data_IF_151272134254
#
_entry.id   IF_151272134254
#
_cell.length_a   1.000
_cell.length_b   1.000
_cell.length_c   1.000
_cell.angle_alpha   90.00
_cell.angle_beta   90.00
_cell.angle_gamma   90.00
#
_symmetry.space_group_name_H-M   'P 1'
#
loop_
_entity.id
_entity.type
_entity.pdbx_description
1 polymer ?
#
# COMPACT_ATOMS: atom_id res chain seq x y z
N UNK A 1 19.35 -22.83 -10.33
CA UNK A 1 18.38 -23.46 -11.11
C UNK A 1 17.30 -23.19 -10.43
N UNK A 2 16.32 -22.58 -11.33
CA UNK A 2 14.73 -22.83 -10.02
C UNK A 2 14.11 -24.08 -9.44
N UNK A 3 14.00 -23.90 -8.68
CA UNK A 3 12.72 -24.81 -7.48
C UNK A 3 11.02 -25.07 -7.56
N UNK A 4 10.94 -24.12 -8.29
CA UNK A 4 8.77 -23.37 -8.38
C UNK A 4 8.32 -24.30 -9.21
N UNK A 5 7.72 -24.75 -8.88
CA UNK A 5 6.88 -25.82 -9.92
C UNK A 5 6.27 -24.86 -10.97
N UNK A 6 6.23 -23.55 -11.45
CA UNK A 6 5.69 -22.94 -12.63
C UNK A 6 4.28 -22.81 -12.78
N UNK A 7 3.64 -23.71 -11.72
CA UNK A 7 1.91 -24.02 -12.05
C UNK A 7 1.31 -22.52 -11.40
N UNK A 8 0.06 -21.78 -11.98
CA UNK A 8 -0.28 -20.56 -12.20
C UNK A 8 -1.56 -20.59 -11.39
N UNK A 9 -1.81 -21.31 -10.29
CA UNK A 9 -2.68 -22.24 -9.51
C UNK A 9 -2.93 -21.72 -8.06
N UNK A 10 -3.84 -21.52 -7.36
CA UNK A 10 -3.53 -20.62 -5.99
C UNK A 10 -3.60 -22.42 -4.80
N UNK A 11 -2.64 -22.46 -4.43
CA UNK A 11 -2.89 -23.65 -3.20
C UNK A 11 -3.98 -23.89 -2.48
N UNK A 12 -5.13 -24.70 -2.42
CA UNK A 12 -5.98 -25.11 -1.78
C UNK A 12 -5.92 -24.90 -0.09
N UNK A 13 -4.79 -25.31 0.07
CA UNK A 13 -4.50 -25.66 1.23
C UNK A 13 -4.00 -24.57 2.30
N UNK A 14 -3.04 -23.77 1.52
CA UNK A 14 -1.92 -22.30 2.45
C UNK A 14 -2.57 -21.43 1.83
N UNK A 15 -3.54 -21.33 0.32
CA UNK A 15 -3.83 -20.01 -0.51
C UNK A 15 -2.33 -19.17 -1.06
N UNK A 16 -1.01 -19.60 -0.89
CA UNK A 16 -0.22 -19.71 -1.99
C UNK A 16 0.11 -19.97 -3.15
N UNK A 17 0.47 -19.27 -4.11
CA UNK A 17 0.66 -19.29 -5.25
C UNK A 17 1.18 -20.51 -5.80
N UNK A 18 0.91 -21.76 -6.70
CA UNK A 18 1.34 -23.23 -6.60
C UNK A 18 3.20 -22.86 -7.32
N UNK A 19 3.45 -21.79 -8.06
CA UNK A 19 4.51 -21.06 -8.46
C UNK A 19 5.74 -21.06 -6.88
N UNK A 20 4.99 -20.83 -5.85
CA UNK A 20 5.69 -21.18 -4.68
C UNK A 20 6.20 -22.28 -4.36
N UNK A 21 5.23 -23.41 -4.51
CA UNK A 21 5.86 -24.46 -4.17
C UNK A 21 6.93 -25.03 -5.02
N UNK A 22 7.22 -26.49 -3.87
CA UNK A 22 8.37 -27.39 -5.04
C UNK A 22 7.97 -27.71 -6.28
N UNK A 23 8.72 -27.90 -7.38
CA UNK A 23 8.56 -29.01 -8.33
C UNK A 23 7.88 -30.33 -8.13
N UNK A 24 6.84 -30.27 -8.82
CA UNK A 24 6.66 -31.69 -8.93
C UNK A 24 7.17 -32.95 -8.87
N UNK A 25 8.07 -32.74 -10.05
CA UNK A 25 9.48 -33.70 -10.40
C UNK A 25 10.10 -33.92 -8.72
N UNK A 26 10.60 -32.97 -8.25
CA UNK A 26 11.14 -32.86 -6.53
C UNK A 26 10.40 -33.52 -5.50
N UNK A 27 8.86 -33.65 -5.30
CA UNK A 27 8.58 -33.30 -4.38
C UNK A 27 7.55 -34.91 -5.18
N UNK A 28 7.83 -36.10 -5.44
CA UNK A 28 7.10 -37.41 -5.55
C UNK A 28 7.56 -38.40 -4.72
N UNK A 29 6.72 -38.50 -4.02
CA UNK A 29 6.70 -39.94 -3.17
C UNK A 29 7.78 -40.92 -4.00
N UNK A 30 8.79 -41.80 -3.30
CA UNK A 30 9.89 -42.28 -3.62
C UNK A 30 8.83 -43.61 -4.26
N UNK A 31 8.53 -44.46 -3.70
CA UNK A 31 7.43 -45.40 -3.72
C UNK A 31 6.65 -46.05 -5.13
N UNK A 32 4.93 -44.60 -4.30
CA UNK A 32 4.31 -44.90 -5.21
C UNK A 32 4.31 -43.01 -6.13
N UNK A 33 4.98 -42.74 -6.40
CA UNK A 33 5.02 -41.46 -7.16
C UNK A 33 4.18 -40.57 -7.50
N UNK A 34 2.98 -40.85 -6.70
CA UNK A 34 2.29 -39.81 -6.00
C UNK A 34 3.17 -38.09 -5.20
N UNK A 35 2.86 -36.67 -6.25
CA UNK A 35 3.49 -35.28 -5.91
C UNK A 35 2.80 -34.89 -4.41
N UNK A 36 3.95 -34.26 -3.33
CA UNK A 36 3.50 -34.07 -2.06
C UNK A 36 3.43 -31.87 -2.68
N UNK A 37 2.60 -31.09 -2.03
CA UNK A 37 2.59 -30.00 -2.14
C UNK A 37 3.41 -29.36 -0.98
N UNK A 38 4.51 -28.84 -1.44
CA UNK A 38 5.46 -28.60 -0.61
C UNK A 38 5.54 -26.68 -0.74
N UNK A 39 5.39 -25.91 0.19
CA UNK A 39 5.17 -24.96 0.08
C UNK A 39 6.86 -24.08 0.46
N UNK A 40 7.06 -23.53 -0.61
CA UNK A 40 8.14 -22.87 0.07
C UNK A 40 8.32 -21.05 0.54
N UNK A 41 7.41 -20.75 0.45
CA UNK A 41 6.89 -19.37 0.46
C UNK A 41 7.09 -18.96 2.11
N UNK A 42 7.76 -17.64 2.28
CA UNK A 42 8.85 -17.55 3.73
C UNK A 42 7.58 -17.57 4.34
N UNK A 43 6.20 -16.79 4.33
CA UNK A 43 5.63 -16.80 4.74
C UNK A 43 4.84 -17.59 5.82
N UNK A 44 5.09 -18.52 6.47
CA UNK A 44 4.78 -19.78 6.96
C UNK A 44 5.18 -19.54 8.67
N UNK A 45 4.40 -18.55 9.76
CA UNK A 45 5.25 -18.84 10.81
C UNK A 45 4.34 -17.69 11.45
N UNK A 46 3.73 -16.81 12.71
CA UNK A 46 3.41 -15.67 12.95
C UNK A 46 4.60 -15.03 13.35
N UNK A 47 6.06 -15.64 13.80
CA UNK A 47 6.81 -15.05 14.55
C UNK A 47 8.14 -14.54 12.79
N UNK A 48 8.09 -13.53 13.16
CA UNK A 48 9.84 -12.88 12.46
C UNK A 48 10.78 -13.59 13.19
N UNK A 49 10.75 -14.29 14.20
CA UNK A 49 11.85 -15.54 14.93
C UNK A 49 11.50 -16.98 14.72
N UNK A 50 10.48 -17.36 13.90
CA UNK A 50 9.97 -18.79 13.55
C UNK A 50 10.84 -19.13 12.57
N UNK A 51 11.49 -20.26 12.48
CA UNK A 51 12.33 -20.39 11.34
C UNK A 51 11.46 -20.61 9.90
N UNK A 52 11.74 -19.65 9.12
CA UNK A 52 11.41 -19.58 8.04
C UNK A 52 11.79 -20.80 7.19
N UNK A 53 10.61 -21.82 7.21
CA UNK A 53 10.70 -23.43 6.80
C UNK A 53 9.68 -23.62 5.90
N UNK A 54 10.08 -24.45 5.16
CA UNK A 54 8.94 -25.34 3.72
C UNK A 54 8.04 -25.50 4.67
N UNK A 55 6.61 -26.01 4.15
CA UNK A 55 5.41 -26.35 4.88
C UNK A 55 4.88 -27.46 3.76
N UNK A 56 4.52 -28.49 4.53
CA UNK A 56 3.63 -29.19 3.69
C UNK A 56 2.54 -28.97 3.80
N UNK A 57 1.67 -28.65 2.29
CA UNK A 57 0.34 -28.54 2.22
C UNK A 57 -0.38 -30.11 1.85
N UNK A 58 0.20 -30.75 1.46
CA UNK A 58 -0.36 -31.70 1.25
C UNK A 58 -0.03 -33.35 1.07
N UNK A 59 -0.66 -34.25 1.54
CA UNK A 59 0.59 -35.45 1.85
C UNK A 59 -0.59 -36.45 0.92
N UNK A 60 -0.46 -36.84 -0.89
CA UNK A 60 -1.17 -37.38 -1.12
C UNK A 60 -1.32 -38.93 -1.32
N UNK A 61 -0.15 -39.55 -0.16
CA UNK A 61 0.04 -41.23 0.49
C UNK A 61 0.22 -41.77 1.61
N UNK A 62 -0.41 -42.64 2.03
CA UNK A 62 0.04 -43.41 3.20
C UNK A 62 1.27 -44.43 3.21
N UNK A 63 2.47 -43.95 2.57
CA UNK A 63 3.29 -44.88 2.26
C UNK A 63 4.60 -44.82 3.43
N UNK A 64 4.33 -44.21 4.00
CA UNK A 64 5.06 -43.87 5.47
C UNK A 64 6.02 -42.46 4.92
N UNK A 65 7.14 -41.97 5.74
CA UNK A 65 8.28 -40.77 5.80
C UNK A 65 9.61 -41.88 5.35
N UNK A 66 9.61 -42.84 5.32
CA UNK A 66 11.03 -43.19 4.74
C UNK A 66 10.76 -43.45 3.02
N UNK A 67 9.78 -43.28 2.54
CA UNK A 67 9.50 -42.90 0.84
C UNK A 67 9.01 -41.46 0.47
N UNK A 68 9.33 -40.54 1.42
CA UNK A 68 8.84 -38.72 1.10
C UNK A 68 10.31 -38.43 0.26
N UNK A 69 10.46 -37.80 -0.50
CA UNK A 69 11.09 -36.94 -0.86
C UNK A 69 11.58 -35.87 0.10
N UNK A 70 13.25 -35.75 -0.51
CA UNK A 70 14.15 -35.20 0.48
C UNK A 70 13.69 -33.90 1.38
N UNK A 71 13.27 -33.29 -0.08
CA UNK A 71 12.49 -31.79 0.42
C UNK A 71 11.30 -31.95 1.75
N UNK A 72 10.28 -33.15 1.75
CA UNK A 72 9.46 -33.32 2.23
C UNK A 72 9.97 -33.76 3.58
N UNK A 73 11.52 -34.26 4.13
CA UNK A 73 11.50 -34.05 5.00
C UNK A 73 12.02 -33.65 5.59
N UNK A 74 12.69 -32.10 5.28
CA UNK A 74 12.78 -30.75 5.30
C UNK A 74 11.57 -30.09 5.99
N UNK A 75 10.71 -30.36 5.26
CA UNK A 75 9.48 -29.33 5.61
C UNK A 75 8.35 -29.75 6.62
N UNK A 76 7.78 -29.46 6.99
CA UNK A 76 7.15 -29.01 8.70
C UNK A 76 5.26 -29.49 8.19
N UNK A 77 4.67 -29.99 8.96
CA UNK A 77 3.30 -30.20 8.34
C UNK A 77 2.67 -28.23 8.61
N UNK A 78 1.59 -28.24 7.89
CA UNK A 78 1.28 -26.77 7.86
C UNK A 78 0.40 -27.06 9.34
N UNK A 79 0.16 -25.88 10.29
CA UNK A 79 -0.23 -25.58 11.34
C UNK A 79 -1.86 -24.82 11.14
N UNK A 80 -2.38 -25.68 12.42
CA UNK A 80 -4.13 -25.14 12.05
C UNK A 80 -4.38 -23.86 11.38
N UNK A 81 -3.66 -23.08 11.97
CA UNK A 81 -3.50 -21.14 11.72
C UNK A 81 -3.58 -20.80 10.38
N UNK A 82 -2.20 -21.73 9.30
CA UNK A 82 -1.58 -21.68 8.67
C UNK A 82 -2.73 -22.27 7.47
N UNK A 83 -3.70 -22.74 7.25
CA UNK A 83 -4.45 -23.01 6.42
C UNK A 83 -5.33 -21.97 6.13
N UNK A 84 -5.44 -21.77 4.85
CA UNK A 84 -6.78 -20.34 3.85
C UNK A 84 -8.15 -20.89 5.11
N UNK A 85 -8.42 -20.16 5.22
CA UNK A 85 -9.86 -19.98 6.03
C UNK A 85 -10.82 -20.42 5.82
N UNK A 86 -10.53 -20.59 4.48
CA UNK A 86 -12.04 -21.72 4.11
C UNK A 86 -11.43 -23.47 4.15
N UNK A 87 -10.37 -23.98 4.28
CA UNK A 87 -9.88 -24.91 4.55
C UNK A 87 -10.75 -25.92 5.65
N UNK A 88 -11.10 -27.15 5.40
CA UNK A 88 -11.80 -27.87 7.13
C UNK A 88 -10.39 -27.88 7.88
N UNK A 89 -9.01 -27.94 7.72
CA UNK A 89 -8.55 -27.97 8.92
C UNK A 89 -8.14 -26.52 9.71
N UNK A 90 -8.50 -25.38 8.79
CA UNK A 90 -8.01 -24.20 9.37
C UNK A 90 -9.09 -24.13 10.75
N UNK A 91 -7.66 -23.75 11.71
CA UNK A 91 -8.58 -23.47 13.33
C UNK A 91 -7.60 -22.11 13.62
N UNK A 92 -8.63 -21.15 13.87
CA UNK A 92 -7.68 -19.61 14.50
C UNK A 92 -6.43 -20.48 15.91
N UNK A 93 -5.54 -19.98 15.69
CA UNK A 93 -4.43 -20.02 17.11
C UNK A 93 -5.27 -19.49 18.61
N UNK A 94 -5.97 -20.61 19.26
CA UNK A 94 -6.58 -20.47 20.33
C UNK A 94 -5.40 -19.71 21.10
N UNK A 95 -5.32 -18.66 21.57
CA UNK A 95 -4.61 -17.72 22.72
C UNK A 95 -4.01 -16.59 22.29
N UNK A 96 -4.41 -16.75 20.99
CA UNK A 96 -4.37 -15.27 20.37
C UNK A 96 -5.92 -14.66 19.62
N UNK A 97 -6.47 -15.63 21.25
CA UNK A 97 -8.10 -14.56 20.84
C UNK A 97 -7.43 -13.30 21.37
N UNK A 98 -7.50 -12.37 21.09
CA UNK A 98 -7.73 -10.76 21.18
C UNK A 98 -8.44 -10.96 22.83
N UNK A 99 -7.81 -9.80 23.49
CA UNK A 99 -8.40 -9.08 24.67
C UNK A 99 -9.63 -8.43 23.74
N UNK A 100 -10.57 -8.97 22.95
CA UNK A 100 -11.79 -8.45 22.37
C UNK A 100 -12.35 -9.64 22.32
N UNK A 101 -12.88 -10.33 23.40
CA UNK A 101 -14.25 -11.01 24.15
C UNK A 101 -14.75 -9.91 24.66
N UNK A 102 -15.22 -8.85 24.33
CA UNK A 102 -16.30 -7.84 25.06
C UNK A 102 -17.55 -9.09 25.82
N UNK A 103 -17.02 -9.77 26.78
CA UNK A 103 -18.53 -9.68 27.89
C UNK A 103 -18.02 -8.54 28.42
N UNK A 104 -19.25 -8.35 28.88
CA UNK A 104 -20.11 -6.64 29.13
C UNK A 104 -19.81 -7.08 30.21
N UNK A 105 -18.25 -7.14 30.95
CA UNK A 105 -18.16 -7.25 32.33
C UNK A 105 -17.43 -5.89 32.62
N UNK A 106 -18.06 -4.83 33.76
CA UNK A 106 -18.05 -3.72 33.95
C UNK A 106 -17.05 -3.56 35.38
N UNK A 107 -15.18 -3.96 34.82
CA UNK A 107 -14.65 -3.62 35.33
C UNK A 107 -12.95 -2.88 34.80
N UNK A 108 -12.50 -2.00 35.08
CA UNK A 108 -11.70 -1.03 34.36
C UNK A 108 -10.66 -0.69 33.37
N UNK A 109 -10.40 0.07 32.48
CA UNK A 109 -10.27 0.62 31.32
C UNK A 109 -8.50 0.54 31.21
N UNK A 110 -7.55 -0.79 30.86
CA UNK A 110 -6.46 -0.97 31.31
C UNK A 110 -5.71 -0.38 29.62
N UNK A 111 -6.17 0.70 28.42
CA UNK A 111 -4.90 0.87 27.86
C UNK A 111 -4.59 -0.19 26.78
N UNK A 112 -5.46 -0.32 25.68
CA UNK A 112 -5.50 -0.66 23.98
C UNK A 112 -5.32 0.85 23.58
N UNK A 113 -3.48 0.47 23.34
CA UNK A 113 -3.36 1.72 22.35
C UNK A 113 -4.78 2.21 21.10
N UNK A 114 -5.75 3.00 21.47
CA UNK A 114 -6.75 3.74 20.86
C UNK A 114 -6.15 4.29 19.57
N UNK A 115 -5.67 3.37 18.56
CA UNK A 115 -4.96 3.31 17.22
C UNK A 115 -6.26 4.17 16.22
N UNK A 116 -6.95 5.52 16.44
CA UNK A 116 -7.95 5.88 15.68
C UNK A 116 -7.48 5.35 14.89
N UNK A 117 -8.62 4.92 13.59
CA UNK A 117 -8.64 4.34 11.98
C UNK A 117 -8.23 5.20 11.07
N UNK A 118 -7.06 4.80 10.25
CA UNK A 118 -6.47 5.94 9.56
C UNK A 118 -7.50 6.24 8.19
N UNK A 119 -8.18 6.80 8.13
CA UNK A 119 -8.73 7.28 6.96
C UNK A 119 -7.49 7.16 5.38
N UNK A 120 -7.48 6.96 4.66
CA UNK A 120 -6.91 7.20 3.40
C UNK A 120 -7.82 7.84 2.35
N UNK A 121 -7.50 8.71 1.67
CA UNK A 121 -8.21 9.15 0.10
C UNK A 121 -7.15 7.97 -0.77
N UNK A 122 -8.05 7.50 -1.67
CA UNK A 122 -7.00 6.40 -3.08
C UNK A 122 -6.94 7.40 -4.30
N UNK A 123 -6.03 7.51 -5.04
CA UNK A 123 -6.09 8.10 -6.46
C UNK A 123 -5.22 6.92 -7.18
N UNK A 124 -6.04 6.90 -8.39
CA UNK A 124 -5.94 5.72 -9.42
C UNK A 124 -4.76 5.56 -10.29
N UNK A 125 -4.11 4.85 -10.71
CA UNK A 125 -2.85 4.84 -11.44
C UNK A 125 -2.84 3.34 -12.04
N UNK A 126 -3.73 4.11 -13.92
CA UNK A 126 -3.76 2.56 -14.05
C UNK A 126 -4.94 1.03 -13.36
N UNK A 127 -3.78 -0.03 -13.23
CA UNK A 127 -5.25 -1.11 -12.40
C UNK A 127 -4.68 -0.90 -10.88
N UNK A 128 -3.83 0.07 -10.48
CA UNK A 128 -3.50 0.79 -9.00
C UNK A 128 -4.22 1.79 -8.76
N UNK A 129 -4.29 1.41 -7.52
CA UNK A 129 -4.73 2.62 -5.98
C UNK A 129 -3.62 2.70 -5.21
N UNK A 130 -3.56 4.25 -5.07
CA UNK A 130 -2.20 4.53 -4.75
C UNK A 130 -2.92 5.52 -3.52
N UNK A 131 -1.93 5.48 -2.30
CA UNK A 131 -1.89 6.84 -1.62
C UNK A 131 -0.71 6.73 -0.46
N UNK A 132 -0.83 7.71 0.30
CA UNK A 132 0.33 7.49 1.53
C UNK A 132 0.17 7.81 2.58
N UNK A 133 0.78 6.78 3.09
CA UNK A 133 0.81 6.17 4.75
C UNK A 133 0.80 7.54 5.44
N UNK A 134 0.87 6.94 6.78
CA UNK A 134 1.49 7.53 8.02
C UNK A 134 2.89 8.34 8.00
N UNK A 135 3.63 7.80 7.44
CA UNK A 135 4.63 8.46 7.28
C UNK A 135 5.54 8.87 6.12
N UNK A 136 4.57 9.34 5.29
CA UNK A 136 4.24 9.81 3.78
C UNK A 136 5.12 9.06 2.65
N UNK A 137 4.78 7.59 2.60
CA UNK A 137 5.38 6.53 1.89
C UNK A 137 4.12 6.11 0.72
N UNK A 138 4.69 6.15 -0.13
CA UNK A 138 3.56 5.76 -1.06
C UNK A 138 3.05 4.33 -0.92
N UNK A 139 2.21 3.90 -0.94
CA UNK A 139 1.46 2.58 -1.11
C UNK A 139 0.78 2.05 -2.40
N UNK A 140 0.80 1.45 -3.11
CA UNK A 140 0.76 0.79 -4.22
C UNK A 140 -0.23 -0.25 -3.66
N UNK A 141 -1.72 -0.32 -4.04
CA UNK A 141 -2.11 -1.88 -3.78
C UNK A 141 -3.16 -1.91 -5.05
N UNK A 142 -4.43 -3.17 -5.07
CA UNK A 142 -5.06 -3.63 -5.83
C UNK A 142 -6.76 -3.52 -5.03
N UNK A 143 -7.38 -3.55 -6.06
CA UNK A 143 -8.83 -3.71 -5.72
C UNK A 143 -8.81 -4.76 -4.67
N UNK A 144 -8.22 -6.02 -5.28
CA UNK A 144 -8.56 -7.32 -4.96
C UNK A 144 -7.68 -7.15 -3.34
N UNK A 145 -6.95 -6.41 -2.81
CA UNK A 145 -6.55 -6.41 -1.10
C UNK A 145 -7.39 -5.67 -0.63
N UNK A 146 -8.51 -5.41 -0.78
CA UNK A 146 -9.37 -4.36 -0.41
C UNK A 146 -10.41 -5.39 -0.24
N UNK A 147 -10.64 -5.36 2.01
CA UNK A 147 -11.82 -6.18 2.23
C UNK A 147 -12.99 -4.93 2.86
N UNK A 148 -14.69 -5.44 2.26
CA UNK A 148 -15.56 -5.21 2.40
C UNK A 148 -15.75 -5.56 4.31
N UNK A 149 -15.55 -3.93 5.06
CA UNK A 149 -16.38 -4.26 5.96
C UNK A 149 -17.10 -2.64 6.42
N UNK A 150 -17.22 -2.73 8.32
CA UNK A 150 -18.29 -1.89 8.95
C UNK A 150 -17.47 -1.22 10.30
N UNK A 151 -17.20 0.17 10.25
CA UNK A 151 -16.41 -0.01 11.87
C UNK A 151 -17.73 0.97 12.06
N UNK A 152 -17.54 1.85 13.20
CA UNK A 152 -18.54 2.41 14.02
C UNK A 152 -18.07 3.54 14.18
N UNK A 153 -18.22 4.73 12.75
CA UNK A 153 -17.84 6.00 12.53
C UNK A 153 -18.77 7.26 13.37
N UNK A 154 -18.67 8.11 13.99
CA UNK A 154 -19.16 9.29 15.22
C UNK A 154 -20.43 8.32 15.89
N UNK A 155 -20.39 6.62 16.34
CA UNK A 155 -21.27 6.00 16.94
C UNK A 155 -22.58 5.23 16.02
N UNK A 156 -21.82 5.61 14.58
CA UNK A 156 -22.89 4.88 13.54
C UNK A 156 -22.20 3.69 13.02
N UNK A 157 -22.49 1.91 13.03
CA UNK A 157 -22.06 1.30 12.18
C UNK A 157 -21.75 1.77 10.58
N UNK A 158 -21.08 2.01 9.77
CA UNK A 158 -20.66 2.76 8.53
C UNK A 158 -19.75 1.64 7.94
N UNK A 159 -20.46 1.28 6.75
CA UNK A 159 -19.65 0.34 5.75
C UNK A 159 -18.58 1.35 5.47
N UNK A 160 -17.12 0.32 4.66
CA UNK A 160 -16.17 0.64 4.50
C UNK A 160 -15.27 -0.60 3.62
N UNK A 161 -14.16 0.24 3.16
CA UNK A 161 -13.33 -1.05 2.87
C UNK A 161 -12.04 -1.02 3.35
N UNK A 162 -11.15 -2.43 4.17
CA UNK A 162 -10.32 -2.34 4.58
C UNK A 162 -9.11 -2.49 4.32
N UNK A 163 -7.61 -2.08 4.29
CA UNK A 163 -6.54 -2.93 3.58
C UNK A 163 -5.90 -3.07 4.89
N UNK A 164 -5.38 -4.33 5.05
CA UNK A 164 -4.28 -4.56 6.38
C UNK A 164 -2.61 -4.43 5.57
N UNK A 165 -1.72 -3.82 5.84
CA UNK A 165 -0.35 -3.83 4.64
C UNK A 165 0.30 -5.09 5.62
N UNK A 166 -0.18 -5.90 6.29
CA UNK A 166 0.97 -7.11 6.70
C UNK A 166 1.63 -6.45 8.02
N UNK A 167 1.98 -5.19 8.72
CA UNK A 167 2.92 -4.62 9.32
C UNK A 167 2.03 -4.37 10.49
N UNK A 168 0.79 -4.49 10.96
CA UNK A 168 -0.15 -4.45 11.67
C UNK A 168 -0.78 -3.03 11.61
N UNK A 169 -0.56 -1.99 10.14
CA UNK A 169 -1.85 -1.37 10.30
C UNK A 169 -2.89 -1.23 9.19
N UNK A 170 -4.34 -0.84 9.70
CA UNK A 170 -5.33 -1.31 9.02
C UNK A 170 -5.28 0.60 8.26
N UNK A 171 -5.78 0.66 7.03
CA UNK A 171 -6.59 1.58 6.02
C UNK A 171 -7.64 1.86 5.88
N UNK A 172 -8.66 2.69 5.83
CA UNK A 172 -9.94 2.72 5.67
C UNK A 172 -10.12 3.44 4.45
N UNK A 173 -11.19 2.98 3.50
CA UNK A 173 -11.57 3.99 2.58
C UNK A 173 -13.17 3.99 2.34
N UNK A 174 -14.25 4.74 1.87
CA UNK A 174 -15.29 4.71 2.09
C UNK A 174 -15.55 3.91 0.37
N UNK A 175 -15.01 4.58 -0.53
CA UNK A 175 -14.91 3.74 -1.72
C UNK A 175 -13.66 3.53 -2.67
N UNK A 176 -14.31 2.50 -3.48
CA UNK A 176 -13.03 1.79 -4.17
C UNK A 176 -12.93 2.45 -5.56
N UNK A 177 -14.01 2.71 -5.94
CA UNK A 177 -14.29 3.60 -7.47
C UNK A 177 -14.01 4.71 -7.16
N UNK A 178 -12.74 5.33 -7.80
CA UNK A 178 -12.51 6.85 -7.96
C UNK A 178 -12.24 6.64 -9.47
N UNK A 179 -13.95 7.08 -9.64
CA UNK A 179 -14.29 7.15 -11.10
C UNK A 179 -13.58 8.41 -11.56
N UNK A 180 -12.47 8.75 -12.63
CA UNK A 180 -12.03 10.20 -13.24
C UNK A 180 -12.78 11.19 -12.95
N UNK A 181 -12.63 11.52 -11.27
CA UNK A 181 -13.21 13.35 -11.12
C UNK A 181 -12.29 14.34 -11.66
N UNK A 182 -11.44 13.97 -12.86
CA UNK A 182 -10.54 15.15 -14.24
C UNK A 182 -10.90 15.43 -15.29
N UNK A 183 -11.96 14.44 -15.90
CA UNK A 183 -12.45 14.84 -17.08
C UNK A 183 -14.55 15.05 -16.94
N UNK A 184 -14.93 14.86 -16.13
CA UNK A 184 -16.35 15.17 -15.96
C UNK A 184 -16.39 16.93 -15.28
N UNK A 185 -16.41 18.03 -15.89
CA UNK A 185 -17.00 18.80 -16.12
C UNK A 185 -18.12 18.81 -16.87
N UNK A 186 -19.34 17.90 -17.49
CA UNK A 186 -20.29 17.79 -18.02
C UNK A 186 -21.61 17.15 -17.34
N UNK A 187 -22.60 17.79 -16.39
CA UNK A 187 -23.74 17.40 -16.22
C UNK A 187 -24.51 15.79 -16.67
N UNK A 188 -24.23 14.78 -15.41
CA UNK A 188 -24.88 13.86 -15.04
C UNK A 188 -24.62 13.26 -14.06
N UNK A 189 -25.11 13.15 -12.43
CA UNK A 189 -24.95 11.88 -12.18
C UNK A 189 -25.26 10.30 -12.16
N UNK A 190 -24.45 9.61 -12.14
CA UNK A 190 -24.08 8.23 -12.06
C UNK A 190 -24.71 7.58 -11.09
N UNK A 191 -26.00 6.52 -10.84
CA UNK A 191 -26.03 6.37 -9.89
C UNK A 191 -25.50 4.27 -9.65
N UNK A 192 -24.36 4.66 -9.22
CA UNK A 192 -23.47 3.51 -9.04
C UNK A 192 -22.73 3.69 -7.60
N UNK A 193 -23.12 4.23 -6.90
CA UNK A 193 -23.03 4.31 -5.37
C UNK A 193 -23.75 3.34 -4.44
N UNK A 194 -23.41 2.49 -3.64
CA UNK A 194 -24.41 1.49 -3.35
C UNK A 194 -24.71 2.56 -1.51
N UNK A 195 -25.57 3.56 -2.08
CA UNK A 195 -25.91 4.20 -1.34
C UNK A 195 -27.94 3.72 -1.09
N UNK A 196 -27.84 2.77 -0.13
CA UNK A 196 -29.71 2.65 0.44
C UNK A 196 -30.09 4.09 -0.03
N UNK A 197 -31.56 3.76 -0.92
CA UNK A 197 -32.68 4.72 -0.89
C UNK A 197 -33.37 4.66 0.40
N UNK A 198 -33.67 4.86 1.38
CA UNK A 198 -34.71 5.28 2.02
C UNK A 198 -36.48 4.95 1.29
N UNK A 199 -36.62 4.01 1.75
CA UNK A 199 -38.25 3.92 1.59
C UNK A 199 -39.05 4.62 2.28
N UNK A 200 -40.02 5.44 1.72
CA UNK A 200 -40.38 6.30 2.38
C UNK A 200 -41.86 5.76 2.88
N UNK A 201 -42.49 5.93 4.01
CA UNK A 201 -43.77 5.54 4.48
C UNK A 201 -43.94 7.15 5.49
N UNK A 202 -45.82 6.74 4.90
CA UNK A 202 -46.21 8.37 5.26
C UNK A 202 -46.61 8.53 7.19
N UNK A 203 -45.54 9.31 8.01
CA UNK A 203 -46.42 10.19 8.86
C UNK A 203 -46.22 11.29 9.31
N UNK A 204 -46.87 12.29 8.92
CA UNK A 204 -47.06 13.26 9.54
C UNK A 204 -46.92 13.62 11.21
N UNK A 205 -45.61 14.19 11.85
CA UNK A 205 -46.19 15.03 13.02
C UNK A 205 -44.83 16.01 12.41
N UNK A 206 -45.35 17.39 12.30
CA UNK A 206 -44.95 18.65 12.19
C UNK A 206 -44.36 18.94 13.92
N UNK A 207 -43.09 18.56 14.03
CA UNK A 207 -42.27 19.50 15.18
C UNK A 207 -42.37 21.00 14.88
N UNK A 208 -42.91 21.73 15.49
CA UNK A 208 -42.26 23.72 15.59
C UNK A 208 -41.67 23.71 16.34
N UNK A 209 -40.70 23.98 15.23
CA UNK A 209 -39.33 24.82 16.29
C UNK A 209 -39.93 25.90 16.26
N UNK A 210 -39.61 26.76 17.46
CA UNK A 210 -39.76 27.26 18.66
C UNK A 210 -38.33 28.23 17.93
N UNK A 211 -38.04 29.46 16.96
CA UNK A 211 -37.34 30.07 16.82
C UNK A 211 -36.76 31.05 18.01
N UNK A 212 -35.85 30.76 18.55
CA UNK A 212 -35.36 31.73 19.51
C UNK A 212 -34.67 32.76 18.97
N UNK A 213 -34.96 33.91 19.03
CA UNK A 213 -34.65 35.39 18.00
C UNK A 213 -33.23 35.55 18.40
N UNK A 214 -32.32 34.98 19.52
CA UNK A 214 -31.08 35.35 19.69
C UNK A 214 -30.12 34.48 19.63
N UNK A 215 -30.17 33.42 18.86
CA UNK A 215 -29.18 32.38 18.39
C UNK A 215 -28.10 32.75 17.45
N UNK A 216 -27.39 33.39 17.61
CA UNK A 216 -26.25 33.91 16.84
C UNK A 216 -25.37 32.40 16.03
N UNK A 217 -25.47 32.31 14.97
CA UNK A 217 -25.15 31.10 13.72
C UNK A 217 -23.57 31.61 14.23
N UNK A 218 -22.76 30.37 14.65
CA UNK A 218 -21.28 29.97 15.01
C UNK A 218 -20.48 29.98 13.68
N UNK A 219 -21.27 30.22 12.43
CA UNK A 219 -20.41 30.05 11.43
C UNK A 219 -20.75 31.60 10.43
N UNK A 220 -21.36 32.73 11.30
CA UNK A 220 -21.35 33.90 10.61
C UNK A 220 -20.32 34.88 12.05
N UNK A 221 -19.20 35.40 10.71
CA UNK A 221 -18.21 35.81 10.99
C UNK A 221 -19.11 37.44 11.50
N UNK A 222 -18.85 38.45 12.54
CA UNK A 222 -19.32 39.41 12.52
C UNK A 222 -18.35 40.60 11.35
N UNK A 223 -18.67 41.62 10.94
CA UNK A 223 -17.63 42.10 9.92
C UNK A 223 -16.66 42.61 10.48
N UNK A 224 -16.60 42.88 11.77
CA UNK A 224 -15.51 43.31 12.38
C UNK A 224 -14.40 42.08 13.21
N UNK A 225 -14.78 41.07 12.97
CA UNK A 225 -14.12 40.00 13.53
C UNK A 225 -13.35 39.54 12.23
N UNK A 226 -13.91 39.46 10.85
CA UNK A 226 -13.58 39.19 9.45
C UNK A 226 -12.34 40.39 9.46
N UNK A 227 -12.54 41.95 9.41
CA UNK A 227 -11.55 42.48 9.49
C UNK A 227 -10.53 42.27 10.52
N UNK A 228 -10.48 42.09 11.69
CA UNK A 228 -9.53 41.92 12.77
C UNK A 228 -8.70 40.53 12.46
N UNK A 229 -9.00 39.24 11.60
CA UNK A 229 -8.57 38.15 11.45
C UNK A 229 -7.83 38.56 10.53
N UNK A 230 -8.21 39.23 8.98
CA UNK A 230 -7.76 39.58 7.84
C UNK A 230 -6.40 40.68 7.47
N UNK A 231 -6.66 41.74 8.81
CA UNK A 231 -5.39 42.70 8.76
C UNK A 231 -4.25 42.19 9.17
N UNK A 232 -4.35 40.71 10.44
CA UNK A 232 -3.40 40.69 11.18
C UNK A 232 -2.46 39.31 9.97
N UNK A 233 -3.48 38.84 8.99
CA UNK A 233 -3.10 37.63 7.87
C UNK A 233 -1.86 38.70 7.02
N UNK A 234 -2.39 39.61 6.64
CA UNK A 234 -1.20 40.58 5.40
C UNK A 234 -0.37 41.27 6.08
N UNK A 235 -0.63 40.92 7.55
CA UNK A 235 1.09 41.60 8.31
C UNK A 235 2.03 40.22 7.91
N UNK A 236 1.36 39.30 8.75
CA UNK A 236 2.44 37.73 8.54
C UNK A 236 2.73 38.07 6.96
N UNK A 237 2.04 38.07 6.09
CA UNK A 237 2.21 37.54 5.10
C UNK A 237 3.31 38.50 4.55
N UNK A 238 3.34 39.81 4.73
CA UNK A 238 4.48 41.01 4.42
C UNK A 238 5.81 40.53 5.40
N UNK A 239 5.41 39.48 6.46
CA UNK A 239 7.25 38.96 6.72
C UNK A 239 8.01 37.72 6.00
N UNK A 240 7.17 37.19 5.62
CA UNK A 240 7.41 36.25 4.67
C UNK A 240 8.33 37.16 3.41
N UNK A 241 8.09 38.18 3.29
CA UNK A 241 8.55 38.73 1.77
C UNK A 241 10.28 38.82 2.11
N UNK A 242 10.64 37.46 1.67
CA UNK A 242 12.32 37.43 1.87
C UNK A 242 13.08 38.76 0.80
N UNK A 243 13.47 39.37 2.08
CA UNK A 243 14.68 40.31 1.47
C UNK A 243 15.50 39.88 0.52
N UNK A 244 15.63 40.03 -0.68
CA UNK A 244 16.06 40.05 -1.85
C UNK A 244 17.44 40.88 -1.83
N UNK A 245 18.71 41.40 -1.60
CA UNK A 245 19.28 42.05 -2.19
C UNK A 245 20.79 41.26 -1.39
N UNK A 246 21.73 40.81 -1.70
CA UNK A 246 23.03 41.66 -2.08
C UNK A 246 24.32 40.46 -2.52
N UNK A 247 23.87 40.60 -3.84
CA UNK A 247 25.52 40.07 -4.56
C UNK A 247 26.82 39.54 -3.86
N UNK A 248 27.32 38.47 -4.64
CA UNK A 248 28.58 38.23 -5.65
C UNK A 248 29.22 36.96 -4.37
N UNK A 249 28.88 35.78 -4.30
CA UNK A 249 29.75 34.60 -4.29
C UNK A 249 29.73 33.21 -5.14
N UNK A 250 30.29 32.63 -6.27
CA UNK A 250 30.31 31.18 -7.16
C UNK A 250 29.26 30.72 -7.16
N UNK A 251 28.46 30.30 -8.27
CA UNK A 251 28.05 29.06 -9.04
C UNK A 251 28.66 28.04 -8.44
N UNK A 252 27.76 27.35 -7.42
CA UNK A 252 27.69 25.77 -7.15
C UNK A 252 26.59 25.89 -6.70
N UNK A 253 26.01 24.89 -7.06
CA UNK A 253 24.73 23.64 -6.97
C UNK A 253 23.49 24.43 -6.24
N UNK A 254 22.61 24.51 -7.21
CA UNK A 254 21.32 24.33 -7.25
C UNK A 254 20.66 22.91 -6.72
N UNK A 255 20.98 21.92 -5.60
CA UNK A 255 20.60 21.08 -5.56
C UNK A 255 18.92 21.40 -5.21
N UNK A 256 18.02 20.34 -5.52
CA UNK A 256 16.30 20.32 -5.06
C UNK A 256 16.13 19.85 -3.85
N UNK A 257 16.56 20.37 -3.00
CA UNK A 257 15.76 20.26 -1.49
C UNK A 257 14.13 19.22 -1.35
N UNK A 258 14.17 17.83 -1.43
CA UNK A 258 13.49 17.53 -0.99
C UNK A 258 13.50 15.39 -1.71
N UNK A 259 14.84 15.07 -1.72
CA UNK A 259 14.75 13.73 -2.59
C UNK A 259 16.15 13.21 -2.99
N UNK A 260 16.96 12.25 -2.35
CA UNK A 260 18.07 12.14 -2.40
C UNK A 260 17.98 11.14 -3.83
N UNK A 261 18.14 12.02 -4.71
CA UNK A 261 18.22 12.03 -6.16
C UNK A 261 19.80 11.41 -6.50
N UNK A 262 20.24 10.60 -6.73
CA UNK A 262 21.61 10.71 -7.03
C UNK A 262 22.39 11.19 -8.23
N UNK A 263 22.92 12.47 -8.49
CA UNK A 263 23.13 12.74 -10.19
C UNK A 263 24.28 12.16 -10.75
N UNK A 264 23.37 11.39 -12.18
CA UNK A 264 24.19 11.20 -12.95
C UNK A 264 24.15 11.67 -14.27
N UNK A 265 25.64 10.86 -15.12
CA UNK A 265 25.35 11.95 -16.79
C UNK A 265 24.79 10.73 -17.44
N UNK A 266 23.55 10.74 -18.12
CA UNK A 266 23.06 10.16 -18.93
C UNK A 266 23.12 10.33 -20.41
N UNK A 267 23.32 9.60 -21.67
CA UNK A 267 23.63 9.24 -22.89
C UNK A 267 22.66 8.04 -23.63
N UNK A 268 22.23 8.47 -24.75
CA UNK A 268 21.86 7.46 -25.59
C UNK A 268 22.79 6.74 -26.25
N UNK A 269 22.81 5.10 -26.15
CA UNK A 269 23.62 4.55 -26.87
C UNK A 269 23.08 4.14 -28.71
N UNK A 270 23.80 3.97 -29.63
CA UNK A 270 23.48 3.23 -30.77
C UNK A 270 22.34 2.19 -30.63
N UNK A 271 22.07 1.41 -29.99
CA UNK A 271 20.99 0.45 -29.28
C UNK A 271 19.95 0.88 -28.86
N UNK A 272 19.97 2.71 -28.60
CA UNK A 272 18.79 3.13 -28.07
C UNK A 272 18.31 3.15 -26.78
N UNK A 273 19.45 2.49 -26.00
CA UNK A 273 19.52 2.54 -24.38
C UNK A 273 20.17 3.52 -24.01
N UNK A 274 19.12 4.11 -22.75
CA UNK A 274 20.02 5.28 -22.17
C UNK A 274 21.15 4.11 -21.32
N UNK A 275 22.57 4.86 -21.62
CA UNK A 275 23.27 4.80 -20.47
C UNK A 275 23.77 5.94 -19.41
N UNK A 276 24.19 5.62 -18.11
CA UNK A 276 24.40 6.49 -17.09
C UNK A 276 25.23 5.65 -16.26
N UNK A 277 26.26 7.40 -15.70
CA UNK A 277 27.20 6.84 -14.68
C UNK A 277 26.98 8.04 -13.61
N UNK A 278 26.65 7.33 -12.76
CA UNK A 278 26.85 7.55 -11.08
C UNK A 278 27.61 8.73 -10.40
N UNK A 279 28.00 10.39 -10.47
CA UNK A 279 29.00 10.87 -10.55
C UNK A 279 29.74 11.23 -8.74
N UNK A 280 30.14 10.35 -8.33
CA UNK A 280 30.99 9.72 -7.07
C UNK A 280 31.68 10.18 -7.27
N UNK A 281 32.47 11.42 -6.95
CA UNK A 281 34.07 11.93 -6.63
C UNK A 281 34.76 11.33 -7.77
N UNK A 282 36.18 11.77 -7.21
CA UNK A 282 37.31 11.19 -8.13
C UNK A 282 37.38 9.77 -8.52
N UNK A 283 36.42 9.02 -8.13
CA UNK A 283 36.30 7.38 -8.43
C UNK A 283 35.45 7.53 -9.47
N UNK A 284 35.68 6.64 -10.80
CA UNK A 284 34.85 6.15 -11.75
C UNK A 284 33.64 5.35 -11.01
N UNK A 285 32.11 6.55 -11.01
CA UNK A 285 31.22 5.78 -10.36
C UNK A 285 30.37 4.44 -11.06
N UNK A 286 29.80 3.83 -10.69
CA UNK A 286 28.62 3.15 -11.70
C UNK A 286 27.90 3.36 -12.46
N UNK A 287 28.40 2.57 -13.48
CA UNK A 287 27.77 2.83 -14.84
C UNK A 287 26.45 1.66 -14.72
N UNK A 288 25.23 2.36 -15.28
CA UNK A 288 24.01 1.50 -15.86
C UNK A 288 23.37 1.60 -16.62
N UNK A 289 22.31 1.13 -17.24
CA UNK A 289 22.06 1.14 -18.36
C UNK A 289 19.87 0.64 -18.06
N UNK A 290 19.68 1.74 -18.92
CA UNK A 290 18.04 1.36 -18.94
C UNK A 290 17.58 1.72 -20.19
N UNK A 291 16.47 1.79 -20.24
CA UNK A 291 16.07 1.83 -21.70
C UNK A 291 15.14 3.10 -21.71
N UNK A 292 15.33 4.50 -22.59
CA UNK A 292 14.54 5.47 -22.38
C UNK A 292 13.16 5.90 -22.22
N UNK A 293 12.33 4.86 -22.03
CA UNK A 293 10.74 4.64 -21.80
C UNK A 293 10.55 5.14 -20.08
N UNK A 294 11.86 4.15 -19.51
CA UNK A 294 11.81 4.19 -18.06
C UNK A 294 12.18 5.97 -17.36
N UNK A 295 12.84 6.57 -18.41
CA UNK A 295 13.28 8.04 -18.19
C UNK A 295 11.88 8.97 -17.73
N UNK A 296 11.43 9.63 -16.70
CA UNK A 296 10.11 10.11 -16.72
C UNK A 296 10.64 11.79 -16.72
N UNK A 297 10.60 12.56 -17.58
CA UNK A 297 10.53 13.92 -16.99
C UNK A 297 9.86 14.56 -15.98
N UNK A 298 10.80 15.39 -15.54
CA UNK A 298 10.69 16.15 -14.12
C UNK A 298 11.31 17.42 -13.51
N UNK A 299 10.73 18.70 -13.94
CA UNK A 299 11.59 19.75 -13.57
C UNK A 299 12.17 20.08 -15.19
N UNK A 300 13.46 20.56 -14.77
CA UNK A 300 14.60 20.90 -15.58
C UNK A 300 15.23 19.35 -16.00
N UNK A 301 15.11 18.00 -15.73
CA UNK A 301 16.02 17.06 -15.99
C UNK A 301 14.65 15.85 -16.08
N UNK A 302 15.54 14.63 -15.69
CA UNK A 302 14.59 12.66 -16.33
C UNK A 302 15.23 12.57 -14.79
N UNK A 303 14.26 12.11 -14.40
CA UNK A 303 14.50 10.92 -13.39
C UNK A 303 13.97 9.55 -13.96
N UNK A 304 14.88 8.53 -13.36
CA UNK A 304 15.01 7.17 -13.29
C UNK A 304 14.88 6.58 -12.15
N UNK A 305 13.69 5.12 -11.91
CA UNK A 305 13.66 5.17 -10.56
C UNK A 305 13.82 3.37 -11.20
N UNK A 306 15.14 2.30 -10.34
CA UNK A 306 15.44 1.57 -10.83
C UNK A 306 14.83 0.63 -9.26
N UNK A 307 15.11 -0.80 -9.79
CA UNK A 307 13.91 -1.98 -9.36
C UNK A 307 14.38 -2.13 -7.74
N UNK A 308 15.92 -1.59 -7.44
CA UNK A 308 16.39 -1.35 -5.75
C UNK A 308 15.67 -0.58 -5.33
N UNK A 309 14.49 0.22 -5.61
CA UNK A 309 14.35 1.90 -4.87
C UNK A 309 15.41 2.99 -5.15
N UNK A 310 16.57 2.93 -6.29
CA UNK A 310 17.33 3.83 -6.09
C UNK A 310 16.92 4.71 -6.96
N UNK A 311 16.88 5.72 -6.92
CA UNK A 311 16.12 7.06 -7.74
C UNK A 311 17.47 7.90 -8.45
N UNK A 312 17.53 7.72 -9.57
CA UNK A 312 18.74 8.79 -10.62
C UNK A 312 18.33 9.90 -10.88
N UNK A 313 18.87 10.91 -11.01
CA UNK A 313 18.48 12.20 -11.89
C UNK A 313 19.58 12.37 -12.83
N UNK A 314 19.15 12.90 -14.27
CA UNK A 314 19.83 12.95 -15.18
C UNK A 314 19.17 15.02 -16.13
N UNK A 315 20.26 15.76 -15.83
CA UNK A 315 19.70 17.24 -16.47
C UNK A 315 19.38 17.58 -17.62
N UNK A 316 20.10 16.43 -18.65
CA UNK A 316 19.64 15.61 -19.66
C UNK A 316 20.45 14.69 -20.47
N UNK A 317 19.93 13.89 -21.39
CA UNK A 317 19.93 12.46 -21.94
C UNK A 317 20.80 12.97 -23.07
N UNK A 318 21.97 12.97 -23.20
CA UNK A 318 22.95 13.57 -24.71
C UNK A 318 22.28 12.19 -25.89
N UNK A 319 22.37 12.79 -26.53
CA UNK A 319 22.62 12.24 -27.68
C UNK A 319 23.68 11.40 -27.96
N UNK A 320 23.20 9.99 -28.78
CA UNK A 320 24.24 8.81 -29.05
C UNK A 320 25.42 9.66 -29.69
N UNK A 321 26.84 9.44 -30.03
CA UNK A 321 27.86 10.23 -30.19
C UNK A 321 27.99 9.35 -31.74
N UNK A 322 27.95 10.00 -32.73
CA UNK A 322 28.00 10.14 -33.99
C UNK A 322 29.69 9.87 -34.19
N UNK A 323 29.81 8.74 -34.51
CA UNK A 323 31.24 8.26 -35.45
C UNK A 323 31.61 8.67 -36.55
#
# INVERSE_FOLDING_TARGET
>A
MSTSSGRSKICSCCGHALNEHAKTTESKCKKCKRGFDICQAGYHGYDRAGPLGWRICKVPCGCGERYYPDKAREARPLQPHEYVTSHPGYRPLEGFADSSSYVADTTDPGTTPAYEPTYVDLSVNGDWLEFNNLNGELISTTREHWQATTILYQGVPTPCFQLDDGTGYSYYTWSLDVDDAQEATELYPSERSLGKQPEQAPSSFSHRRTFSEESEDPLQWSEERFEAETRGLNSEMARLAVSGESSQQAEKSLAPTGGEHEPVSARMNRKGMVEFTVKSGEKKGEEGKSSRGKWKPEGQGFIYRRSDGRTFYAKEIKPAKKR
#
